data_IF_386799177279
#
_entry.id   IF_386799177279
#
_cell.length_a   1.000
_cell.length_b   1.000
_cell.length_c   1.000
_cell.angle_alpha   90.00
_cell.angle_beta   90.00
_cell.angle_gamma   90.00
#
_symmetry.space_group_name_H-M   'P 1'
#
loop_
_entity.id
_entity.type
_entity.pdbx_description
1 polymer ?
#
# COMPACT_ATOMS: atom_id res chain seq x y z
N UNK A 1 -14.06 2.28 -8.07
CA UNK A 1 -13.73 3.95 -7.62
C UNK A 1 -12.47 4.09 -6.83
N UNK A 2 -11.71 4.56 -6.76
CA UNK A 2 -10.49 4.57 -5.77
C UNK A 2 -10.41 4.69 -4.53
N UNK A 3 -10.22 4.10 -3.57
CA UNK A 3 -10.36 4.47 -2.10
C UNK A 3 -9.05 4.79 -1.39
N UNK A 4 -8.78 5.86 -0.88
CA UNK A 4 -7.68 5.75 0.32
C UNK A 4 -7.75 5.97 1.55
N UNK A 5 -6.83 4.40 2.39
CA UNK A 5 -7.52 3.92 3.63
C UNK A 5 -5.91 4.27 4.39
N UNK A 6 -5.96 4.98 5.18
CA UNK A 6 -5.41 4.66 6.58
C UNK A 6 -5.00 3.91 7.15
N UNK A 7 -3.74 3.45 7.36
CA UNK A 7 -3.48 2.02 8.09
C UNK A 7 -3.98 2.08 9.26
N UNK A 8 -4.75 1.56 10.07
CA UNK A 8 -5.63 1.38 11.54
C UNK A 8 -5.23 0.27 12.38
N UNK A 9 -3.92 -0.21 12.05
CA UNK A 9 -3.55 -1.35 12.52
C UNK A 9 -4.00 -3.01 11.88
N UNK A 10 -4.58 -2.80 11.04
CA UNK A 10 -5.09 -3.82 9.97
C UNK A 10 -5.37 -3.58 8.13
N UNK A 11 -4.74 -4.33 7.44
CA UNK A 11 -4.89 -4.37 5.85
C UNK A 11 -6.31 -4.22 6.03
N UNK A 12 -7.02 -3.61 4.33
CA UNK A 12 -8.23 -3.48 4.10
C UNK A 12 -8.21 -4.80 3.80
N UNK A 13 -9.90 -5.15 4.01
CA UNK A 13 -10.12 -6.62 4.01
C UNK A 13 -10.16 -7.21 2.40
N UNK A 14 -10.21 -6.49 1.77
CA UNK A 14 -9.95 -6.31 0.05
C UNK A 14 -7.98 -7.09 0.08
N UNK A 15 -7.23 -7.06 0.61
CA UNK A 15 -6.03 -7.24 0.68
C UNK A 15 -5.26 -8.60 1.13
N UNK A 16 -6.76 -9.25 2.08
CA UNK A 16 -6.40 -10.80 2.78
C UNK A 16 -6.64 -11.43 1.18
N UNK A 17 -7.74 -11.36 0.75
CA UNK A 17 -8.45 -11.91 -0.41
C UNK A 17 -7.59 -12.36 -1.18
N UNK A 18 -6.37 -11.96 -1.62
CA UNK A 18 -5.22 -12.42 -3.04
C UNK A 18 -4.03 -12.96 -2.20
N UNK A 19 -3.68 -13.03 -0.68
CA UNK A 19 -2.50 -13.82 -0.41
C UNK A 19 -2.62 -15.48 -0.46
N UNK A 20 -3.38 -16.05 -1.58
CA UNK A 20 -3.88 -17.34 -2.04
C UNK A 20 -2.18 -17.78 -2.56
N UNK A 21 -1.08 -17.11 -2.91
CA UNK A 21 -0.07 -17.46 -3.44
C UNK A 21 0.59 -18.71 -2.66
N UNK A 22 1.34 -19.46 -2.85
CA UNK A 22 1.82 -20.19 -2.15
C UNK A 22 2.94 -19.65 -1.41
N UNK A 23 3.42 -19.00 -0.04
CA UNK A 23 4.50 -18.44 0.48
C UNK A 23 5.21 -19.38 0.75
N UNK A 24 6.63 -18.50 0.40
CA UNK A 24 8.23 -19.05 0.88
C UNK A 24 8.16 -19.35 2.27
N UNK A 25 8.51 -20.27 2.90
CA UNK A 25 8.08 -20.36 4.79
C UNK A 25 9.33 -19.21 5.05
N UNK A 26 9.01 -17.98 5.78
CA UNK A 26 10.18 -17.16 5.91
C UNK A 26 9.64 -16.11 6.53
N UNK A 27 8.99 -15.53 5.11
CA UNK A 27 8.71 -14.46 4.64
C UNK A 27 7.74 -13.92 5.39
N UNK A 28 7.86 -12.05 6.09
CA UNK A 28 6.85 -11.70 6.72
C UNK A 28 5.30 -10.95 6.01
N UNK A 29 4.37 -11.74 6.72
CA UNK A 29 2.88 -11.09 5.64
C UNK A 29 3.10 -9.70 5.91
N UNK A 30 2.04 -9.19 4.95
CA UNK A 30 2.18 -7.63 4.75
C UNK A 30 1.10 -6.74 6.00
N UNK A 31 0.99 -8.04 6.39
CA UNK A 31 0.03 -7.40 8.12
C UNK A 31 1.32 -6.77 8.92
N UNK A 32 2.51 -8.17 9.61
CA UNK A 32 3.40 -8.21 9.81
C UNK A 32 4.30 -7.17 9.07
N UNK A 33 4.89 -6.79 7.95
CA UNK A 33 5.27 -5.74 7.29
C UNK A 33 4.60 -4.23 7.95
N UNK A 34 3.52 -3.78 7.90
CA UNK A 34 2.77 -3.17 7.77
C UNK A 34 3.34 -2.71 9.41
N UNK A 35 2.61 -3.79 10.07
CA UNK A 35 2.98 -3.33 11.61
C UNK A 35 4.44 -2.92 12.25
N UNK A 36 5.44 -3.63 11.31
CA UNK A 36 6.55 -3.19 11.37
C UNK A 36 7.20 -1.44 11.33
N UNK A 37 6.66 -1.53 10.03
CA UNK A 37 6.75 -0.16 9.85
C UNK A 37 6.17 1.10 9.91
N UNK A 38 4.65 1.01 10.49
CA UNK A 38 3.86 1.79 11.36
C UNK A 38 4.43 2.59 12.34
N UNK A 39 5.59 2.06 13.34
CA UNK A 39 6.39 3.39 14.08
C UNK A 39 6.88 4.18 13.26
N UNK A 40 7.42 4.26 12.26
CA UNK A 40 8.53 5.27 11.16
C UNK A 40 7.78 5.53 10.46
N UNK A 41 6.50 5.33 9.59
CA UNK A 41 6.00 5.45 8.51
C UNK A 41 4.44 6.06 9.19
N UNK A 42 3.84 7.00 7.96
CA UNK A 42 2.69 6.76 8.19
C UNK A 42 1.67 5.90 6.75
N UNK A 43 1.19 5.29 6.19
CA UNK A 43 0.72 4.33 5.68
C UNK A 43 -0.64 4.23 5.40
N UNK A 44 -0.45 4.75 3.95
CA UNK A 44 -2.14 4.87 3.29
C UNK A 44 -1.81 3.40 1.84
N UNK A 45 -3.55 3.15 2.06
CA UNK A 45 -3.91 2.04 1.31
C UNK A 45 -4.66 2.55 0.23
N UNK A 46 -4.06 2.80 -1.69
CA UNK A 46 -5.21 2.80 -2.33
C UNK A 46 -5.27 1.97 -3.18
N UNK A 47 -6.56 1.81 -3.12
CA UNK A 47 -7.25 0.23 -4.05
C UNK A 47 -8.35 1.10 -3.94
N UNK A 48 -8.96 0.20 -5.17
CA UNK A 48 -10.89 -0.02 -5.61
C UNK A 48 -11.71 -1.48 -5.26
N UNK A 49 -10.49 -2.14 -4.18
CA UNK A 49 -10.54 -3.41 -3.84
C UNK A 49 -10.84 -4.33 -4.93
N UNK A 50 -10.77 -4.30 -6.29
CA UNK A 50 -10.57 -5.78 -7.03
C UNK A 50 -9.68 -5.53 -7.94
N UNK A 51 -8.99 -4.50 -8.40
CA UNK A 51 -7.75 -4.02 -9.02
C UNK A 51 -6.73 -3.73 -9.46
N UNK A 52 -6.87 -2.91 -8.13
CA UNK A 52 -5.46 -1.93 -7.67
C UNK A 52 -5.19 -2.48 -6.27
N UNK A 53 -4.15 -2.20 -5.62
CA UNK A 53 -3.31 -2.62 -3.89
C UNK A 53 -2.75 -1.72 -4.23
N UNK A 54 -2.41 -0.48 -3.33
CA UNK A 54 -1.10 -0.14 -3.12
C UNK A 54 -1.04 0.49 -1.59
N UNK A 55 0.18 0.03 -1.50
CA UNK A 55 0.84 0.60 -0.23
C UNK A 55 1.45 1.79 -0.10
N UNK A 56 1.32 3.06 0.07
CA UNK A 56 2.34 4.28 0.23
C UNK A 56 2.51 4.35 1.59
N UNK A 57 3.94 4.56 1.73
CA UNK A 57 4.88 4.73 3.25
C UNK A 57 5.67 6.09 3.59
N UNK A 58 5.15 7.01 4.10
CA UNK A 58 4.69 8.36 4.31
C UNK A 58 5.90 8.73 5.46
N UNK A 59 6.94 8.78 5.85
CA UNK A 59 8.08 9.14 6.61
C UNK A 59 7.37 10.24 7.34
N UNK A 60 7.25 9.68 8.87
CA UNK A 60 7.14 11.14 9.79
C UNK A 60 7.89 11.51 9.87
N UNK A 61 8.64 11.64 10.06
CA UNK A 61 10.36 12.34 10.16
C UNK A 61 9.86 14.01 9.47
N UNK A 62 9.64 14.76 9.32
CA UNK A 62 9.45 15.95 8.72
C UNK A 62 10.57 16.30 7.53
N UNK A 63 11.63 15.90 7.91
CA UNK A 63 12.69 16.16 7.28
C UNK A 63 13.12 15.69 5.97
N UNK A 64 12.31 14.04 6.34
CA UNK A 64 12.34 13.30 5.31
C UNK A 64 11.50 13.66 3.90
N UNK A 65 11.91 13.99 2.66
CA UNK A 65 11.65 14.58 1.44
C UNK A 65 11.15 13.38 0.17
N UNK A 66 10.99 12.11 1.04
CA UNK A 66 11.02 10.99 0.77
C UNK A 66 9.82 10.10 1.27
N UNK A 67 8.84 9.71 -0.15
CA UNK A 67 8.02 8.59 -0.23
C UNK A 67 8.49 7.27 -0.74
N UNK A 68 8.19 6.07 0.10
CA UNK A 68 8.47 4.58 -0.10
C UNK A 68 7.15 4.30 -0.45
N UNK A 69 7.20 3.57 -1.82
CA UNK A 69 5.52 2.66 -1.94
C UNK A 69 6.50 0.93 -1.86
N UNK A 70 5.61 0.62 -0.85
CA UNK A 70 6.25 -0.85 -0.27
C UNK A 70 5.65 -2.08 -1.07
N UNK A 71 4.44 -1.95 -1.32
CA UNK A 71 3.78 -3.73 -2.35
C UNK A 71 2.30 -2.58 -3.18
N UNK A 72 3.25 -3.36 -4.48
CA UNK A 72 2.10 -2.67 -5.54
C UNK A 72 2.16 -3.47 -6.57
N UNK A 73 0.60 -4.46 -6.18
CA UNK A 73 -0.30 -5.48 -7.04
C UNK A 73 -1.06 -4.79 -7.98
N UNK A 74 -1.24 -4.52 -9.26
CA UNK A 74 -2.26 -4.37 -10.18
C UNK A 74 -2.38 -5.11 -11.29
N UNK A 75 -3.39 -4.84 -11.63
CA UNK A 75 -4.10 -5.36 -13.42
C UNK A 75 -3.02 -4.70 -14.27
N UNK A 76 -2.80 -5.22 -15.22
CA UNK A 76 -2.06 -4.70 -16.35
C UNK A 76 -2.79 -3.60 -17.14
N UNK A 77 -3.08 -2.83 -15.90
CA UNK A 77 -4.07 -1.31 -16.82
C UNK A 77 -3.48 -0.49 -16.67
N UNK A 78 -2.62 0.18 -18.33
CA UNK A 78 -2.01 1.26 -17.92
C UNK A 78 -2.79 2.74 -17.24
N UNK A 79 -4.06 2.80 -18.11
CA UNK A 79 -4.83 4.24 -17.62
C UNK A 79 -4.58 4.10 -16.05
N UNK A 80 -5.09 2.31 -15.36
CA UNK A 80 -5.12 2.55 -14.03
C UNK A 80 -3.93 2.93 -12.85
N UNK A 81 -2.87 2.95 -13.51
CA UNK A 81 -1.85 2.53 -13.05
C UNK A 81 -1.43 3.90 -12.91
N UNK A 82 -1.50 4.80 -14.39
CA UNK A 82 -1.34 6.34 -14.12
C UNK A 82 -2.49 7.13 -13.18
N UNK A 83 -3.39 6.91 -12.70
CA UNK A 83 -4.36 7.40 -12.03
C UNK A 83 -4.24 7.41 -10.61
N UNK A 84 -3.30 5.96 -10.14
CA UNK A 84 -2.75 5.99 -8.80
C UNK A 84 -1.24 6.75 -8.87
N UNK A 85 -1.04 6.72 -9.62
CA UNK A 85 0.65 7.89 -9.92
C UNK A 85 0.47 9.52 -9.98
N UNK A 86 -0.53 10.19 -9.99
CA UNK A 86 -1.01 11.12 -10.01
C UNK A 86 -1.86 11.45 -8.89
N UNK A 87 -2.26 10.35 -7.98
CA UNK A 87 -2.79 10.41 -6.62
C UNK A 87 -2.40 10.85 -5.82
N UNK A 88 -1.36 9.41 -5.83
CA UNK A 88 -0.15 9.62 -5.16
C UNK A 88 0.78 11.36 -5.21
N UNK A 89 0.71 11.84 -6.21
CA UNK A 89 2.22 13.12 -6.26
C UNK A 89 1.07 14.11 -5.82
N UNK A 90 -0.72 14.13 -5.62
CA UNK A 90 -0.91 15.10 -5.07
C UNK A 90 -1.08 14.55 -3.64
N UNK A 91 -0.46 13.67 -2.84
CA UNK A 91 -0.87 13.88 -1.66
C UNK A 91 0.93 13.41 -1.09
N UNK A 92 1.71 13.68 -1.88
CA UNK A 92 3.18 13.97 -1.18
C UNK A 92 3.30 15.90 -1.47
#
# INVERSE_FOLDING_TARGET
>A
MLHCLPYAGQLPASFEALYQLPRTSGEPTAAELCAQLAPEFDIIFYTDHRTLRLAGLFPKDPAADTAYFGFWETTDDPALNLQAFRLLRAEA
#
